data_IF_400033365683
#
_entry.id   IF_400033365683
#
_cell.length_a   1.000
_cell.length_b   1.000
_cell.length_c   1.000
_cell.angle_alpha   90.00
_cell.angle_beta   90.00
_cell.angle_gamma   90.00
#
_symmetry.space_group_name_H-M   'P 1'
#
loop_
_entity.id
_entity.type
_entity.pdbx_description
1 polymer ?
#
# COMPACT_ATOMS: atom_id res chain seq x y z
N UNK A 1 -25.09 -9.11 -1.60
CA UNK A 1 -23.95 -8.13 -2.58
C UNK A 1 -24.26 -7.02 -1.00
N UNK A 2 -23.02 -6.86 -0.48
CA UNK A 2 -22.52 -6.37 0.46
C UNK A 2 -22.45 -4.46 -0.08
N UNK A 3 -22.97 -3.48 -0.09
CA UNK A 3 -23.22 -2.39 -0.65
C UNK A 3 -21.83 -1.70 0.31
N UNK A 4 -20.60 -1.53 0.00
CA UNK A 4 -19.93 -1.42 0.13
C UNK A 4 -19.36 0.44 -0.39
N UNK A 5 -19.08 1.59 0.04
CA UNK A 5 -19.03 2.77 0.11
C UNK A 5 -17.92 2.91 -1.27
N UNK A 6 -17.34 2.08 -1.04
CA UNK A 6 -15.77 1.53 -1.83
C UNK A 6 -15.70 2.32 -3.02
N UNK A 7 -16.60 1.83 -4.17
CA UNK A 7 -17.02 1.43 -5.02
C UNK A 7 -17.33 3.55 -5.29
N UNK A 8 -18.30 3.74 -4.66
CA UNK A 8 -17.99 5.29 -4.53
C UNK A 8 -16.83 6.27 -4.48
N UNK A 9 -16.01 6.12 -3.62
CA UNK A 9 -15.04 6.48 -3.26
C UNK A 9 -13.86 6.18 -3.95
N UNK A 10 -13.76 4.97 -5.02
CA UNK A 10 -13.33 5.05 -6.12
C UNK A 10 -11.81 4.49 -5.63
N UNK A 11 -12.30 3.54 -4.35
CA UNK A 11 -11.01 2.72 -3.79
C UNK A 11 -10.28 1.67 -4.49
N UNK A 12 -10.98 1.09 -5.45
CA UNK A 12 -10.45 0.22 -6.65
C UNK A 12 -9.35 1.15 -7.28
N UNK A 13 -10.07 2.09 -7.78
CA UNK A 13 -8.96 2.50 -8.94
C UNK A 13 -7.75 3.62 -8.05
N UNK A 14 -7.84 3.87 -7.03
CA UNK A 14 -6.75 4.19 -6.01
C UNK A 14 -5.63 3.28 -6.16
N UNK A 15 -6.00 2.09 -5.55
CA UNK A 15 -5.56 0.71 -5.49
C UNK A 15 -4.39 0.68 -6.19
N UNK A 16 -5.32 0.47 -7.60
CA UNK A 16 -5.04 0.13 -9.28
C UNK A 16 -3.51 1.10 -9.50
N UNK A 17 -3.57 3.01 -8.92
CA UNK A 17 -2.26 3.99 -8.94
C UNK A 17 -1.53 3.57 -8.28
N UNK A 18 -1.91 3.43 -6.86
CA UNK A 18 -0.75 2.77 -5.79
C UNK A 18 0.06 1.46 -6.80
N UNK A 19 -0.62 0.20 -7.36
CA UNK A 19 0.31 -0.80 -7.74
C UNK A 19 1.27 -0.18 -8.60
N UNK A 20 0.92 0.36 -9.37
CA UNK A 20 1.93 1.29 -10.30
C UNK A 20 3.12 1.75 -9.94
N UNK A 21 3.03 2.15 -8.84
CA UNK A 21 4.33 2.46 -7.88
C UNK A 21 4.94 1.68 -6.87
N UNK A 22 4.80 0.27 -6.75
CA UNK A 22 5.40 -0.60 -6.73
C UNK A 22 6.26 -1.04 -7.53
N UNK A 23 7.86 -1.41 -6.32
CA UNK A 23 9.27 -1.86 -7.53
C UNK A 23 9.14 -3.57 -7.73
N UNK A 24 8.27 -4.38 -7.01
CA UNK A 24 8.36 -5.50 -7.64
C UNK A 24 7.25 -5.87 -7.57
N UNK A 25 7.03 -7.56 -7.64
CA UNK A 25 5.60 -8.44 -8.11
C UNK A 25 5.07 -8.73 -6.98
N UNK A 26 5.96 -8.81 -5.91
CA UNK A 26 5.54 -9.35 -4.51
C UNK A 26 4.54 -7.67 -4.05
N UNK A 27 5.11 -6.46 -4.39
CA UNK A 27 4.93 -5.43 -3.86
C UNK A 27 3.42 -4.74 -4.38
N UNK A 28 3.38 -5.40 -5.62
CA UNK A 28 2.22 -5.16 -6.88
C UNK A 28 0.62 -6.08 -5.82
N UNK A 29 1.16 -7.16 -5.83
CA UNK A 29 0.51 -8.24 -5.49
C UNK A 29 -0.16 -8.02 -3.82
N UNK A 30 0.68 -7.20 -3.20
CA UNK A 30 0.13 -6.99 -1.81
C UNK A 30 -0.69 -5.32 -2.16
N UNK A 31 -0.26 -4.79 -2.96
CA UNK A 31 -1.37 -3.50 -2.78
C UNK A 31 -2.41 -3.87 -3.31
N UNK A 32 -2.71 -4.64 -4.59
CA UNK A 32 -3.86 -5.16 -5.05
C UNK A 32 -4.65 -5.61 -4.07
N UNK A 33 -4.49 -6.43 -2.80
CA UNK A 33 -5.31 -7.31 -2.01
C UNK A 33 -5.52 -6.58 -1.16
N UNK A 34 -5.28 -4.94 -0.73
CA UNK A 34 -5.81 -3.91 0.07
C UNK A 34 -7.21 -3.81 0.04
N UNK A 35 -7.86 -4.08 1.25
CA UNK A 35 -9.26 -3.59 1.22
C UNK A 35 -9.72 -2.63 2.44
N UNK A 36 -10.56 -1.72 2.29
CA UNK A 36 -10.91 -0.91 3.45
C UNK A 36 -11.13 -1.81 4.60
N UNK A 37 -10.31 -1.06 5.94
CA UNK A 37 -10.26 -1.73 7.20
C UNK A 37 -10.97 -0.79 8.28
N UNK A 38 -11.61 -1.54 9.02
CA UNK A 38 -12.30 -1.13 10.31
C UNK A 38 -11.70 -1.24 11.79
N UNK A 39 -10.94 -1.69 11.25
CA UNK A 39 -9.69 -1.98 12.65
C UNK A 39 -8.96 -1.25 12.90
N UNK A 40 -8.93 -0.50 13.85
CA UNK A 40 -8.09 0.81 14.57
C UNK A 40 -7.01 0.49 14.45
N UNK A 41 -6.55 -0.76 15.32
CA UNK A 41 -5.06 -1.40 15.61
C UNK A 41 -4.23 -1.48 14.21
N UNK A 42 -4.83 -2.04 13.36
CA UNK A 42 -4.17 -2.06 12.21
C UNK A 42 -4.42 -0.88 11.35
N UNK A 43 -5.05 -0.04 11.15
CA UNK A 43 -5.32 1.35 10.59
C UNK A 43 -4.49 2.11 10.96
N UNK A 44 -4.25 2.43 12.27
CA UNK A 44 -2.92 2.90 13.16
C UNK A 44 -1.46 2.14 13.09
N UNK A 45 -1.71 1.06 13.01
CA UNK A 45 0.32 0.36 12.55
C UNK A 45 0.29 0.79 10.96
N UNK A 46 -0.62 0.93 10.12
CA UNK A 46 -0.23 1.08 8.71
C UNK A 46 -0.10 2.76 8.35
N UNK A 47 -0.29 3.74 9.45
CA UNK A 47 -0.29 4.96 8.88
C UNK A 47 0.87 5.41 9.85
N UNK A 48 1.76 4.54 10.66
CA UNK A 48 3.02 4.76 11.31
C UNK A 48 4.08 4.09 10.49
N UNK A 49 3.92 2.75 10.12
CA UNK A 49 4.49 2.01 8.90
C UNK A 49 4.72 3.52 7.72
N UNK A 50 3.64 4.08 7.29
CA UNK A 50 3.49 4.86 6.32
C UNK A 50 4.69 6.21 6.35
N UNK A 51 4.41 6.53 7.74
CA UNK A 51 5.15 7.99 7.72
C UNK A 51 6.80 7.81 7.73
N UNK A 52 6.79 6.36 8.87
CA UNK A 52 8.48 5.96 8.70
C UNK A 52 9.06 5.89 7.52
N UNK A 53 8.27 5.37 6.71
CA UNK A 53 9.26 5.03 4.95
C UNK A 53 9.40 6.42 4.41
N UNK A 54 7.91 7.27 4.80
CA UNK A 54 7.93 8.63 3.93
C UNK A 54 8.88 9.43 4.55
N UNK A 55 9.52 9.26 5.78
CA UNK A 55 10.54 10.41 6.48
C UNK A 55 11.80 9.63 5.78
N UNK A 56 12.03 8.01 5.87
CA UNK A 56 13.49 7.06 5.27
C UNK A 56 13.57 7.98 4.19
N UNK A 57 12.11 7.64 2.74
CA UNK A 57 13.17 8.12 1.89
C UNK A 57 13.26 9.54 1.44
N UNK A 58 12.70 10.92 2.92
CA UNK A 58 12.85 12.09 2.39
C UNK A 58 14.71 12.26 3.13
N UNK A 59 14.78 11.66 3.50
CA UNK A 59 16.53 11.64 4.10
C UNK A 59 17.30 10.77 2.99
N UNK A 60 16.76 10.54 1.84
CA UNK A 60 17.11 10.00 0.64
C UNK A 60 17.73 8.44 0.76
N UNK A 61 17.07 7.91 2.04
CA UNK A 61 16.97 6.28 1.89
C UNK A 61 16.32 5.49 0.85
N UNK A 62 17.30 4.41 0.39
CA UNK A 62 16.37 3.57 -0.49
C UNK A 62 16.81 2.23 -0.18
N UNK A 63 15.13 1.20 -0.56
CA UNK A 63 15.88 -0.28 -0.86
C UNK A 63 16.26 -0.51 -2.40
N UNK A 64 17.40 -1.56 -2.11
CA UNK A 64 18.00 -2.19 -3.02
C UNK A 64 17.00 -3.78 -3.05
N UNK A 65 16.29 -3.72 -3.96
CA UNK A 65 15.73 -5.14 -4.48
C UNK A 65 16.12 -5.75 -5.82
N UNK A 66 16.72 -5.14 -6.24
CA UNK A 66 17.65 -5.87 -7.45
C UNK A 66 18.21 -6.65 -6.86
N UNK A 67 17.90 -7.99 -7.89
CA UNK A 67 18.66 -9.68 -7.72
C UNK A 67 17.99 -10.04 -6.44
N UNK A 68 16.71 -9.93 -6.29
CA UNK A 68 15.69 -10.83 -5.02
C UNK A 68 15.03 -11.78 -6.00
N UNK A 69 15.28 -13.09 -6.33
CA UNK A 69 14.51 -14.06 -6.82
C UNK A 69 13.56 -14.61 -5.68
N UNK A 70 12.34 -14.99 -6.59
CA UNK A 70 11.58 -15.48 -5.57
C UNK A 70 11.75 -16.82 -4.71
#
# INVERSE_FOLDING_TARGET
MQHTSARVLEFDALRDLLAGYASSELGRSKVSALAPSRDLAWIVNQQQLTAEIREFRRVGGHFEFSGLAD
#
